data_IF_269205447720
#
_entry.id   IF_269205447720
#
_cell.length_a   1.000
_cell.length_b   1.000
_cell.length_c   1.000
_cell.angle_alpha   90.00
_cell.angle_beta   90.00
_cell.angle_gamma   90.00
#
_symmetry.space_group_name_H-M   'P 1'
#
loop_
_entity.id
_entity.type
_entity.pdbx_description
1 polymer ?
#
# COMPACT_ATOMS: atom_id res chain seq x y z
N UNK A 1 -17.89 5.89 24.50
CA UNK A 1 -17.04 6.36 23.06
C UNK A 1 -15.55 6.25 23.23
N UNK A 2 -14.70 5.02 22.54
CA UNK A 2 -13.11 5.01 23.03
C UNK A 2 -12.29 6.18 22.26
N UNK A 3 -11.79 6.76 22.31
CA UNK A 3 -10.91 7.90 21.60
C UNK A 3 -10.04 6.86 20.92
N UNK A 4 -10.43 7.16 19.37
CA UNK A 4 -9.39 6.81 18.57
C UNK A 4 -8.64 5.37 18.47
N UNK A 5 -8.37 4.66 18.35
CA UNK A 5 -7.66 3.22 17.95
C UNK A 5 -7.11 3.74 16.67
N UNK A 6 -5.54 4.21 16.67
CA UNK A 6 -4.76 4.52 15.45
C UNK A 6 -5.39 4.07 14.52
N UNK A 7 -5.61 4.25 13.20
CA UNK A 7 -6.36 3.92 12.37
C UNK A 7 -4.88 4.19 11.48
N UNK A 8 -4.71 2.84 10.68
CA UNK A 8 -3.53 2.78 9.86
C UNK A 8 -4.09 2.11 8.51
N UNK A 9 -3.78 3.19 7.17
CA UNK A 9 -4.20 3.11 5.50
C UNK A 9 -2.66 2.27 5.15
N UNK A 10 -3.23 1.32 4.23
CA UNK A 10 -2.26 -0.09 3.53
C UNK A 10 -2.43 0.96 1.98
N UNK A 11 -1.99 1.35 1.18
CA UNK A 11 -2.53 1.69 -0.01
C UNK A 11 -1.21 1.11 -1.08
N UNK A 12 -1.94 0.13 -2.18
CA UNK A 12 -1.34 -0.23 -3.05
C UNK A 12 -1.29 0.44 -4.45
N UNK A 13 -0.33 0.89 -4.31
CA UNK A 13 0.08 1.70 -6.32
C UNK A 13 0.70 0.84 -7.42
N UNK A 14 0.17 0.73 -8.29
CA UNK A 14 0.79 0.93 -9.69
C UNK A 14 0.25 -0.21 -10.72
N UNK A 15 0.79 -0.48 -12.00
CA UNK A 15 -0.36 -0.83 -13.00
C UNK A 15 0.13 -2.51 -13.31
N UNK A 16 -1.47 -3.16 -13.08
CA UNK A 16 -0.99 -4.66 -13.07
C UNK A 16 -0.68 -5.09 -14.67
N UNK A 17 -1.39 -4.26 -16.07
CA UNK A 17 -0.73 -4.46 -16.99
C UNK A 17 0.92 -4.37 -17.34
N UNK A 18 1.29 -3.44 -16.56
CA UNK A 18 3.11 -3.50 -16.45
C UNK A 18 4.04 -4.33 -15.76
N UNK A 19 3.83 -4.99 -15.88
CA UNK A 19 4.75 -6.59 -15.25
C UNK A 19 5.02 -6.05 -13.93
N UNK A 20 6.06 -6.07 -13.42
CA UNK A 20 6.44 -5.83 -12.26
C UNK A 20 5.54 -4.63 -11.19
N UNK A 21 5.76 -3.28 -12.17
CA UNK A 21 4.78 -2.57 -11.69
C UNK A 21 3.71 -2.44 -10.63
N UNK A 22 2.86 -3.52 -11.13
CA UNK A 22 1.96 -4.16 -10.31
C UNK A 22 2.04 -4.59 -8.95
N UNK A 23 3.24 -4.61 -8.38
CA UNK A 23 3.63 -5.22 -7.26
C UNK A 23 2.54 -4.42 -6.19
N UNK A 24 2.52 -3.25 -6.33
CA UNK A 24 1.76 -2.43 -4.92
C UNK A 24 0.22 -3.33 -4.89
N UNK A 25 -0.65 -3.44 -6.00
CA UNK A 25 -1.45 -3.68 -5.84
C UNK A 25 -1.88 -5.35 -5.78
N UNK A 26 -0.53 -5.94 -6.28
CA UNK A 26 -0.87 -7.36 -5.80
C UNK A 26 -0.74 -7.60 -4.46
N UNK A 27 0.24 -6.61 -3.49
CA UNK A 27 0.38 -7.10 -1.79
C UNK A 27 -1.17 -6.39 -1.50
N UNK A 28 -1.49 -5.68 -2.13
CA UNK A 28 -2.88 -5.41 -1.50
C UNK A 28 -4.04 -6.57 -1.68
N UNK A 29 -4.06 -7.37 -2.27
CA UNK A 29 -5.08 -8.34 -3.08
C UNK A 29 -4.60 -9.61 -2.04
N UNK A 30 -3.05 -9.59 -1.93
CA UNK A 30 -2.52 -10.84 -1.11
C UNK A 30 -3.23 -10.76 0.46
N UNK A 31 -2.87 -9.45 1.08
CA UNK A 31 -3.41 -8.81 2.34
C UNK A 31 -4.84 -8.82 2.68
N UNK A 32 -5.82 -8.49 1.97
CA UNK A 32 -7.45 -8.82 2.10
C UNK A 32 -7.83 -10.08 1.50
N UNK A 33 -6.93 -11.12 1.58
CA UNK A 33 -7.13 -12.35 1.27
C UNK A 33 -6.36 -12.88 2.78
N UNK A 34 -5.73 -12.36 3.33
CA UNK A 34 -5.21 -12.69 4.76
C UNK A 34 -6.20 -12.74 5.75
N UNK A 35 -6.33 -13.64 6.65
CA UNK A 35 -7.28 -14.08 8.29
C UNK A 35 -5.93 -13.92 8.62
N UNK A 36 -5.94 -12.55 9.19
CA UNK A 36 -5.11 -12.16 10.23
C UNK A 36 -5.77 -10.81 11.22
N UNK A 37 -5.65 -11.57 12.36
CA UNK A 37 -5.81 -10.40 13.50
C UNK A 37 -4.71 -9.32 13.54
N UNK A 38 -3.88 -8.96 13.07
CA UNK A 38 -2.99 -7.99 12.82
C UNK A 38 -3.49 -7.05 12.11
N UNK A 39 -4.38 -7.50 10.53
CA UNK A 39 -4.80 -6.54 10.08
C UNK A 39 -6.35 -5.87 10.35
N UNK A 40 -6.66 -6.41 11.77
CA UNK A 40 -8.17 -5.81 12.21
C UNK A 40 -7.95 -4.30 12.35
N UNK A 41 -9.04 -3.70 12.08
CA UNK A 41 -9.14 -2.21 11.55
C UNK A 41 -7.96 -1.38 11.06
N UNK A 42 -7.22 -1.93 9.85
CA UNK A 42 -6.69 -1.45 8.92
C UNK A 42 -7.56 -1.38 7.73
N UNK A 43 -7.32 0.06 6.98
CA UNK A 43 -8.07 0.49 6.29
C UNK A 43 -7.05 -0.29 4.53
N UNK A 44 -7.33 -1.03 3.86
CA UNK A 44 -6.47 -1.09 2.57
C UNK A 44 -6.82 -1.07 1.81
N UNK A 45 -6.41 -0.26 0.52
CA UNK A 45 -6.79 0.13 -0.23
C UNK A 45 -5.82 0.01 -1.49
N UNK A 46 -6.82 0.30 -2.68
CA UNK A 46 -5.97 -0.25 -4.14
C UNK A 46 -6.16 0.95 -4.61
N UNK A 47 -5.15 1.79 -4.89
CA UNK A 47 -4.99 3.10 -5.87
C UNK A 47 -4.44 2.70 -6.95
N UNK A 48 -4.35 1.81 -7.61
CA UNK A 48 -3.44 1.74 -9.28
C UNK A 48 -2.39 2.28 -9.58
N UNK A 49 -2.84 3.30 -10.23
CA UNK A 49 -2.21 4.45 -11.07
C UNK A 49 -2.80 5.70 -11.16
N UNK A 50 -3.43 6.25 -9.25
CA UNK A 50 -3.82 7.21 -8.96
C UNK A 50 -3.03 8.60 -8.84
N UNK A 51 -1.67 8.73 -9.32
CA UNK A 51 -1.40 9.96 -9.60
C UNK A 51 -1.24 10.81 -8.17
N UNK A 52 -1.38 12.03 -8.50
CA UNK A 52 -1.59 13.04 -7.69
C UNK A 52 -3.54 12.96 -6.45
N UNK A 53 -4.27 12.25 -6.77
CA UNK A 53 -5.41 11.93 -6.51
C UNK A 53 -5.23 11.08 -5.62
N UNK A 54 -4.20 10.10 -5.33
CA UNK A 54 -3.86 9.92 -3.94
C UNK A 54 -4.12 10.02 -2.71
N UNK A 55 -3.52 11.92 -2.91
CA UNK A 55 -3.42 12.76 -1.82
C UNK A 55 -5.27 12.72 -0.81
N UNK A 56 -5.82 12.69 -1.66
CA UNK A 56 -7.35 12.68 -0.99
C UNK A 56 -7.46 11.16 0.06
N UNK A 57 -6.45 10.01 -0.59
CA UNK A 57 -6.61 9.09 0.24
C UNK A 57 -5.69 9.07 1.33
N UNK A 58 -4.89 9.62 1.78
CA UNK A 58 -3.91 9.88 2.87
C UNK A 58 -4.96 10.96 3.99
N UNK A 59 -5.84 11.50 4.14
CA UNK A 59 -6.63 12.26 4.81
C UNK A 59 -7.58 11.10 5.59
N UNK A 60 -7.58 11.60 7.00
CA UNK A 60 -8.52 11.15 7.99
C UNK A 60 -7.78 9.53 8.60
N UNK A 61 -6.46 9.78 8.21
CA UNK A 61 -5.70 8.17 9.16
C UNK A 61 -4.43 9.11 10.05
N UNK A 62 -3.98 7.99 11.05
CA UNK A 62 -2.95 8.36 11.86
C UNK A 62 -1.44 8.13 11.01
N UNK A 63 -1.76 6.81 9.88
CA UNK A 63 -0.67 6.10 9.97
C UNK A 63 -0.77 5.58 8.07
N UNK A 64 0.18 6.09 7.19
CA UNK A 64 -0.43 5.56 5.76
C UNK A 64 1.41 4.66 5.73
N UNK A 65 1.06 3.39 4.88
CA UNK A 65 2.08 2.65 4.23
C UNK A 65 1.62 2.33 3.12
N UNK A 66 2.69 3.17 1.93
CA UNK A 66 2.23 3.20 0.53
C UNK A 66 3.36 2.17 0.33
N UNK A 67 2.61 0.85 -0.81
CA UNK A 67 3.51 -0.24 -1.38
C UNK A 67 3.13 0.06 -2.90
N UNK A 68 4.51 0.29 -3.46
CA UNK A 68 4.65 0.73 -4.99
C UNK A 68 6.00 -0.11 -5.50
N UNK A 69 6.02 -0.10 -6.84
CA UNK A 69 7.04 -0.61 -7.31
C UNK A 69 7.94 0.68 -7.83
N UNK A 70 9.14 0.49 -7.56
CA UNK A 70 10.48 1.37 -7.93
C UNK A 70 11.59 1.01 -8.73
N UNK A 71 11.66 2.04 -9.52
CA UNK A 71 13.56 1.67 -10.28
C UNK A 71 14.54 2.34 -9.39
N UNK A 72 14.69 1.12 -9.12
CA UNK A 72 16.31 0.99 -8.05
C UNK A 72 17.44 1.94 -8.39
N UNK A 73 17.61 2.61 -7.21
CA UNK A 73 18.29 3.69 -7.22
C UNK A 73 20.07 2.92 -6.60
N UNK A 74 21.21 3.10 -7.25
CA UNK A 74 22.31 2.19 -6.81
C UNK A 74 22.59 1.22 -6.89
N UNK A 75 23.34 -0.08 -5.78
CA UNK A 75 23.80 -1.25 -5.96
C UNK A 75 22.46 -2.24 -5.52
N UNK A 76 20.78 -1.74 -5.36
CA UNK A 76 19.80 -2.65 -4.93
C UNK A 76 19.77 -3.60 -5.94
N UNK A 77 19.59 -4.92 -5.42
CA UNK A 77 19.33 -6.19 -5.93
C UNK A 77 17.81 -6.18 -6.71
N UNK A 78 16.95 -6.47 -7.80
CA UNK A 78 15.67 -6.72 -8.31
C UNK A 78 14.89 -7.27 -7.43
N UNK A 79 13.70 -7.16 -6.54
CA UNK A 79 13.12 -7.56 -5.88
C UNK A 79 13.18 -7.20 -4.63
N UNK A 80 14.51 -6.34 -3.92
CA UNK A 80 14.84 -5.51 -2.95
C UNK A 80 13.54 -4.85 -2.31
N UNK A 81 13.47 -4.84 -1.16
CA UNK A 81 12.07 -3.87 -0.09
C UNK A 81 13.13 -2.76 0.18
N UNK A 82 12.41 -2.05 0.17
CA UNK A 82 13.19 -0.23 0.55
C UNK A 82 12.12 -0.02 1.27
N UNK A 83 12.51 0.76 2.42
CA UNK A 83 11.20 1.51 3.45
C UNK A 83 11.50 2.89 3.77
#
# INVERSE_FOLDING_TARGET
>A
MSEFDPSVRIIGCGNILMGDDGVGVRVVEALKKMECGILEGADILDAGVCGLDILNLLEGVDKVIIVDSMVGSGSAKKGSILR
#
